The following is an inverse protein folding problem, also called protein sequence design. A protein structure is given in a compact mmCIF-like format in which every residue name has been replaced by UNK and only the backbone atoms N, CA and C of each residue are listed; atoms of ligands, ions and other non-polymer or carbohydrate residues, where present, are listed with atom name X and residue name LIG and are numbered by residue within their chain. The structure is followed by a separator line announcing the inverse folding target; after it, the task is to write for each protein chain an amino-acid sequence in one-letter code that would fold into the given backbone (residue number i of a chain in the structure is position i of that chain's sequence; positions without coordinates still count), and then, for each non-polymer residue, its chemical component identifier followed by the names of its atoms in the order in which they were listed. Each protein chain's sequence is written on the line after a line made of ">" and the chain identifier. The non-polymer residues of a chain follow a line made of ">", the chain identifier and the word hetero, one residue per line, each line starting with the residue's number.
data_IF_119573056114
#
_entry.id   IF_119573056114
#
_cell.length_a   1.000
_cell.length_b   1.000
_cell.length_c   1.000
_cell.angle_alpha   90.00
_cell.angle_beta   90.00
_cell.angle_gamma   90.00
#
_symmetry.space_group_name_H-M   'P 1'
#
loop_
_entity.id
_entity.type
_entity.pdbx_description
1 polymer ?
#
# COMPACT_ATOMS: atom_id res chain seq x y z
N UNK A 1 30.92 -24.83 6.59
CA UNK A 1 29.70 -25.48 6.83
C UNK A 1 28.82 -26.48 6.10
N UNK A 2 27.75 -26.97 6.52
CA UNK A 2 26.80 -28.00 5.91
C UNK A 2 25.99 -27.00 4.70
N UNK A 3 25.96 -27.62 3.55
CA UNK A 3 25.45 -27.04 2.37
C UNK A 3 23.84 -26.35 3.09
N UNK A 4 23.06 -27.51 3.83
CA UNK A 4 21.68 -27.23 4.01
C UNK A 4 22.04 -25.89 4.69
N UNK A 5 23.05 -25.39 5.64
CA UNK A 5 23.04 -24.57 6.50
C UNK A 5 22.93 -23.65 5.65
N UNK A 6 23.98 -23.05 4.68
CA UNK A 6 24.01 -22.22 3.48
C UNK A 6 22.67 -21.75 3.32
N UNK A 7 22.39 -22.54 2.43
CA UNK A 7 20.57 -22.55 1.80
C UNK A 7 19.68 -21.78 2.63
N UNK A 8 19.59 -22.25 4.04
CA UNK A 8 18.78 -21.86 5.19
C UNK A 8 19.32 -20.37 5.25
N UNK A 9 20.65 -20.23 5.77
CA UNK A 9 20.53 -18.43 5.73
C UNK A 9 20.43 -17.80 4.85
N UNK A 10 20.87 -18.40 3.15
CA UNK A 10 20.56 -17.75 2.10
C UNK A 10 18.99 -17.34 2.04
N UNK A 11 18.26 -18.27 2.31
CA UNK A 11 16.32 -18.02 2.56
C UNK A 11 16.23 -17.15 3.46
N UNK A 12 16.92 -17.08 4.81
CA UNK A 12 16.47 -15.69 5.52
C UNK A 12 17.01 -14.58 5.46
N UNK A 13 17.95 -14.21 4.53
CA UNK A 13 18.74 -13.09 4.52
C UNK A 13 17.87 -12.86 2.54
N UNK A 14 17.34 -13.19 2.04
CA UNK A 14 16.55 -13.09 0.98
C UNK A 14 14.73 -12.42 1.47
N UNK A 15 14.26 -13.85 2.60
CA UNK A 15 12.87 -13.35 3.67
C UNK A 15 13.03 -11.62 3.96
N UNK A 16 14.19 -11.08 4.67
CA UNK A 16 14.81 -10.29 5.27
C UNK A 16 14.84 -9.17 4.23
N UNK A 17 15.29 -8.96 3.03
CA UNK A 17 15.68 -8.32 2.36
C UNK A 17 14.15 -8.00 1.51
N UNK A 18 13.34 -9.11 1.12
CA UNK A 18 12.21 -9.30 0.52
C UNK A 18 10.96 -7.93 1.56
N UNK A 19 11.03 -8.55 2.84
CA UNK A 19 10.53 -7.67 4.21
C UNK A 19 10.45 -6.54 4.23
N UNK A 20 12.21 -5.87 4.08
CA UNK A 20 12.30 -4.56 3.66
C UNK A 20 12.10 -3.94 2.66
N UNK A 21 11.82 -4.44 1.51
CA UNK A 21 11.30 -3.56 0.56
C UNK A 21 9.72 -3.65 0.39
N UNK A 22 8.97 -4.33 1.30
CA UNK A 22 7.66 -3.83 1.47
C UNK A 22 7.30 -3.22 1.98
N UNK A 23 8.44 -2.95 3.51
CA UNK A 23 8.22 -1.77 4.19
C UNK A 23 8.25 -0.49 3.75
N UNK A 24 9.80 -0.21 2.77
CA UNK A 24 9.68 0.56 2.03
C UNK A 24 8.95 0.85 1.14
N UNK A 25 7.84 0.21 0.34
CA UNK A 25 6.79 0.50 -0.90
C UNK A 25 5.69 0.55 0.27
N UNK A 26 5.52 -0.07 1.90
CA UNK A 26 4.27 0.57 2.13
C UNK A 26 4.15 2.27 3.13
N UNK A 27 5.43 2.76 3.07
CA UNK A 27 5.92 3.84 3.45
C UNK A 27 5.86 4.66 2.46
N UNK A 28 6.24 4.13 1.53
CA UNK A 28 6.18 5.16 -0.02
C UNK A 28 4.35 5.24 -0.09
N UNK A 29 3.58 4.21 -0.16
CA UNK A 29 2.82 4.44 -0.42
C UNK A 29 1.48 5.50 0.45
N UNK A 30 1.63 5.46 1.85
CA UNK A 30 1.08 6.17 2.91
C UNK A 30 1.85 7.83 2.30
N UNK A 31 3.10 8.10 1.99
CA UNK A 31 3.46 9.24 1.62
C UNK A 31 2.99 9.79 0.29
N UNK A 32 2.73 9.20 -0.40
CA UNK A 32 1.77 9.59 -1.41
C UNK A 32 0.46 10.08 -1.05
N UNK A 33 -0.24 8.70 -0.42
CA UNK A 33 -1.67 9.15 -0.11
C UNK A 33 -1.60 10.88 0.95
N UNK A 34 -0.35 10.99 1.69
CA UNK A 34 -0.19 12.08 2.61
C UNK A 34 -0.43 13.56 1.87
N UNK A 35 0.79 13.32 0.53
CA UNK A 35 0.54 14.25 -0.27
C UNK A 35 -0.36 14.03 -1.45
N UNK A 36 -1.26 13.45 -1.52
CA UNK A 36 -2.20 13.47 -2.68
C UNK A 36 -3.63 13.53 -1.91
N UNK A 37 -3.88 13.09 -1.20
CA UNK A 37 -4.81 12.33 -0.16
C UNK A 37 -5.87 13.82 -0.09
N UNK A 38 -6.20 14.60 -0.65
CA UNK A 38 -7.40 15.73 -1.11
C UNK A 38 -8.20 15.53 -1.31
N UNK A 39 -8.95 14.46 -1.09
CA UNK A 39 -10.19 13.99 -2.00
C UNK A 39 -11.31 14.44 -1.20
N UNK A 40 -12.13 14.64 -2.03
CA UNK A 40 -14.05 15.29 -1.55
C UNK A 40 -14.35 13.77 -1.62
N UNK A 41 -14.67 13.22 -0.32
CA UNK A 41 -15.06 11.68 -0.29
C UNK A 41 -16.42 11.22 0.39
N UNK A 42 -17.24 10.24 -0.53
CA UNK A 42 -19.00 10.40 0.04
C UNK A 42 -18.17 9.07 1.12
N UNK A 43 -18.98 9.17 2.28
CA UNK A 43 -18.85 8.27 3.55
C UNK A 43 -18.39 6.86 3.04
N UNK A 44 -18.80 6.17 1.93
CA UNK A 44 -18.32 5.18 2.01
C UNK A 44 -17.04 4.50 1.80
N UNK A 45 -16.12 5.59 0.99
CA UNK A 45 -14.94 5.33 0.59
C UNK A 45 -13.85 5.80 1.79
N UNK A 46 -14.48 6.37 2.77
CA UNK A 46 -13.81 6.82 4.21
C UNK A 46 -13.78 5.33 5.13
N UNK A 47 -14.37 4.44 4.56
CA UNK A 47 -14.54 3.29 5.48
C UNK A 47 -13.72 2.12 4.74
N UNK A 48 -13.42 2.50 3.44
CA UNK A 48 -12.10 1.19 2.45
C UNK A 48 -10.54 2.13 2.92
N UNK A 49 -10.78 3.36 3.02
CA UNK A 49 -9.35 3.81 3.27
C UNK A 49 -8.87 3.65 4.77
N UNK A 50 -10.03 3.51 5.79
CA UNK A 50 -9.36 3.39 7.23
C UNK A 50 -9.12 1.88 7.41
N UNK A 51 -9.69 1.02 6.75
CA UNK A 51 -9.25 -0.51 6.48
C UNK A 51 -7.90 -0.42 5.56
N UNK A 52 -7.58 0.13 5.12
CA UNK A 52 -6.38 0.37 4.33
C UNK A 52 -5.34 0.88 5.37
N UNK A 53 -5.24 1.84 5.74
CA UNK A 53 -4.99 1.98 7.12
C UNK A 53 -4.06 1.08 7.95
N UNK A 54 -4.91 0.53 8.27
CA UNK A 54 -5.25 -0.58 9.25
C UNK A 54 -4.81 -1.22 9.03
N UNK A 55 -4.64 -2.19 7.66
CA UNK A 55 -4.38 -3.05 7.08
C UNK A 55 -2.55 -2.95 7.17
N UNK A 56 -2.44 -1.64 6.36
CA UNK A 56 -1.38 -1.26 5.66
C UNK A 56 -0.11 -1.10 7.10
N UNK A 57 -0.69 -0.60 8.08
CA UNK A 57 -0.27 -0.93 9.84
C UNK A 57 -0.14 -2.33 10.39
N UNK A 58 -1.00 -3.18 10.41
CA UNK A 58 -1.02 -4.27 10.23
C UNK A 58 0.41 -4.80 9.52
N UNK A 59 0.73 -5.45 8.23
CA UNK A 59 1.30 -5.74 7.44
C UNK A 59 2.20 -4.98 8.00
N UNK A 60 3.22 -3.51 8.46
CA UNK A 60 4.15 -3.01 8.92
C UNK A 60 4.59 -3.53 9.82
N UNK A 61 3.70 -4.23 10.77
CA UNK A 61 4.09 -4.64 12.47
C UNK A 61 4.33 -5.94 11.99
N UNK A 62 3.85 -6.86 11.14
CA UNK A 62 4.26 -8.16 10.55
C UNK A 62 6.07 -8.19 10.46
N UNK A 63 5.96 -7.43 9.44
CA UNK A 63 7.60 -7.29 8.89
C UNK A 63 8.70 -6.85 9.42
N UNK A 64 8.65 -5.67 10.31
CA UNK A 64 9.43 -5.13 11.09
C UNK A 64 9.09 -6.45 11.73
N UNK A 65 8.79 -7.67 12.90
CA UNK A 65 8.62 -8.33 13.63
C UNK A 65 9.47 -9.24 12.65
N UNK A 66 9.54 -9.64 11.44
CA UNK A 66 10.02 -10.44 10.51
C UNK A 66 11.88 -9.82 10.52
N UNK A 67 11.73 -8.94 10.32
CA UNK A 67 13.25 -8.38 9.79
C UNK A 67 13.80 -8.21 11.49
N UNK A 68 13.09 -7.52 12.39
CA UNK A 68 13.70 -7.85 13.91
C UNK A 68 14.10 -9.13 14.45
N UNK A 69 13.08 -10.11 13.88
CA UNK A 69 13.75 -11.54 14.22
C UNK A 69 14.90 -12.19 13.67
N UNK A 70 14.97 -12.22 12.62
CA UNK A 70 16.34 -12.69 11.41
C UNK A 70 17.62 -12.78 12.06
N UNK A 71 18.08 -11.98 12.60
CA UNK A 71 19.85 -11.28 13.30
C UNK A 71 19.84 -12.52 14.17
N UNK A 72 18.64 -12.77 15.07
CA UNK A 72 18.40 -14.24 16.29
C UNK A 72 18.66 -15.36 15.56
N UNK A 73 18.22 -15.42 14.71
CA UNK A 73 17.59 -17.00 13.80
C UNK A 73 18.62 -17.33 13.09
N UNK A 74 19.59 -16.16 12.44
CA UNK A 74 20.81 -16.66 12.02
C UNK A 74 21.79 -17.11 12.72
N UNK A 75 21.58 -16.70 14.08
CA UNK A 75 22.77 -17.07 15.21
C UNK A 75 22.30 -18.47 15.41
N UNK A 76 21.17 -18.52 16.03
CA UNK A 76 20.57 -20.03 16.05
C UNK A 76 20.64 -21.45 15.33
N UNK A 77 20.79 -20.50 13.95
CA UNK A 77 20.83 -21.50 13.05
C UNK A 77 22.48 -22.24 12.58
N UNK A 78 23.00 -21.07 13.17
CA UNK A 78 24.63 -21.43 13.18
C UNK A 78 25.18 -22.71 13.96
N UNK A 79 24.09 -22.28 15.38
CA UNK A 79 24.43 -23.60 16.08
C UNK A 79 23.66 -24.71 16.34
N UNK A 80 22.73 -24.10 15.59
CA UNK A 80 21.40 -25.45 15.88
C UNK A 80 20.40 -25.43 14.24
N UNK A 81 21.50 -26.69 13.85
CA UNK A 81 20.85 -26.19 12.01
C UNK A 81 19.50 -26.83 12.03
N UNK A 82 18.17 -26.72 11.58
CA UNK A 82 16.98 -27.02 11.34
C UNK A 82 16.78 -27.79 10.29
N UNK A 83 15.53 -27.98 10.43
CA UNK A 83 15.25 -29.04 8.94
C UNK A 83 14.40 -27.33 7.95
N UNK A 84 13.81 -26.88 8.65
CA UNK A 84 13.29 -26.01 7.77
C UNK A 84 13.02 -24.96 8.49
N UNK A 85 13.37 -23.13 7.86
CA UNK A 85 13.57 -21.94 8.80
C UNK A 85 12.13 -21.77 8.52
N UNK A 86 11.22 -21.63 8.07
CA UNK A 86 9.55 -21.55 8.39
C UNK A 86 8.90 -21.71 9.74
N UNK A 87 9.75 -22.79 10.45
CA UNK A 87 9.00 -23.46 11.67
C UNK A 87 10.23 -22.55 12.89
N UNK A 88 11.45 -21.76 12.36
CA UNK A 88 11.53 -21.32 13.70
C UNK A 88 10.47 -20.26 13.90
N UNK A 89 11.10 -20.17 15.65
CA UNK A 89 10.13 -19.13 16.28
C UNK A 89 11.04 -17.91 16.54
N UNK A 90 10.46 -16.80 16.75
CA UNK A 90 10.69 -15.74 16.76
C UNK A 90 10.54 -14.88 19.00
N UNK A 91 11.66 -14.61 19.18
CA UNK A 91 11.26 -14.47 20.37
C UNK A 91 10.06 -14.71 21.51
N UNK A 92 8.26 -14.43 20.84
CA UNK A 92 7.67 -14.54 21.01
C UNK A 92 6.90 -15.84 21.33
N UNK A 93 7.89 -16.80 20.30
CA UNK A 93 7.16 -18.17 19.99
C UNK A 93 6.29 -18.07 18.82
N UNK A 94 6.08 -16.92 17.70
CA UNK A 94 5.47 -16.95 16.89
C UNK A 94 6.31 -17.79 15.73
N UNK A 95 5.71 -18.37 15.00
CA UNK A 95 6.50 -18.99 13.61
C UNK A 95 6.20 -18.41 12.75
N UNK A 96 7.97 -18.65 12.05
CA UNK A 96 8.43 -17.25 11.06
C UNK A 96 7.55 -17.46 9.39
N UNK A 97 7.02 -18.75 9.71
CA UNK A 97 5.76 -18.73 8.60
C UNK A 97 4.60 -18.17 8.51
N UNK A 98 3.91 -17.85 9.84
CA UNK A 98 2.44 -16.92 10.02
C UNK A 98 3.26 -15.64 9.89
N UNK A 99 3.98 -15.22 10.51
CA UNK A 99 4.67 -14.18 10.52
C UNK A 99 4.64 -13.45 9.13
N UNK A 100 5.47 -14.04 8.46
CA UNK A 100 5.64 -13.73 6.60
C UNK A 100 4.16 -14.07 5.62
N UNK A 101 3.18 -15.00 6.20
CA UNK A 101 2.11 -15.07 5.75
C UNK A 101 1.15 -14.39 6.05
N UNK A 102 1.00 -13.71 7.28
CA UNK A 102 0.57 -12.41 7.91
C UNK A 102 0.76 -11.14 7.02
N UNK A 103 2.05 -11.02 6.63
CA UNK A 103 2.19 -9.42 6.17
C UNK A 103 1.92 -9.60 5.02
N UNK A 104 1.53 -10.35 3.92
CA UNK A 104 1.10 -10.80 2.68
C UNK A 104 -0.52 -10.79 2.80
N UNK A 105 -1.09 -11.29 3.62
CA UNK A 105 -2.03 -10.82 3.60
C UNK A 105 -3.08 -9.88 3.78
N UNK A 106 -2.40 -9.12 4.67
CA UNK A 106 -2.40 -7.87 5.51
C UNK A 106 -2.30 -6.95 4.10
N UNK A 107 -1.22 -6.88 3.37
CA UNK A 107 -0.91 -6.28 2.58
C UNK A 107 -1.80 -6.34 1.10
N UNK A 108 -1.94 -7.79 0.78
CA UNK A 108 -3.01 -7.51 -0.44
C UNK A 108 -4.27 -6.93 -0.02
N UNK A 109 -4.63 -7.24 1.51
CA UNK A 109 -5.91 -6.61 1.81
C UNK A 109 -6.01 -4.95 1.28
N UNK A 110 -5.14 -4.25 2.05
CA UNK A 110 -4.70 -3.03 1.76
C UNK A 110 -4.67 -2.35 0.21
N UNK A 111 -3.98 -3.27 -0.12
CA UNK A 111 -3.69 -2.95 -1.68
C UNK A 111 -5.38 -2.97 -2.57
N UNK A 112 -5.95 -4.08 -1.81
CA UNK A 112 -7.39 -3.94 -2.50
C UNK A 112 -8.04 -2.90 -2.04
N UNK A 113 -8.16 -2.83 -0.67
CA UNK A 113 -9.01 -1.82 -0.06
C UNK A 113 -8.18 -0.50 -0.60
N UNK A 114 -7.22 -0.24 -0.73
CA UNK A 114 -7.15 0.81 -1.88
C UNK A 114 -7.28 1.37 -2.80
N UNK A 115 -7.56 0.01 -3.90
CA UNK A 115 -7.87 0.37 -4.75
C UNK A 115 -9.13 0.59 -5.41
N UNK A 116 -10.21 -0.23 -4.09
CA UNK A 116 -11.19 0.32 -3.82
C UNK A 116 -12.05 1.39 -3.78
N UNK A 117 -10.65 2.39 -2.39
CA UNK A 117 -11.06 3.71 -2.39
C UNK A 117 -10.87 4.87 -3.73
N UNK A 118 -9.87 4.48 -4.34
CA UNK A 118 -9.60 5.53 -5.76
C UNK A 118 -10.36 5.17 -6.65
N UNK A 119 -11.19 3.75 -7.06
CA UNK A 119 -12.36 4.09 -7.86
C UNK A 119 -13.99 4.86 -7.46
N UNK A 120 -14.00 4.06 -5.79
CA UNK A 120 -15.18 4.74 -5.22
C UNK A 120 -15.00 6.44 -4.79
N UNK A 121 -13.59 7.01 -4.58
CA UNK A 121 -13.66 8.29 -3.98
C UNK A 121 -13.59 8.78 -5.22
N UNK A 122 -13.18 9.21 -6.46
CA UNK A 122 -13.30 9.83 -7.70
C UNK A 122 -13.91 10.92 -7.42
N UNK A 123 -14.16 11.85 -7.13
CA UNK A 123 -14.94 12.80 -7.18
C UNK A 123 -15.74 12.80 -9.12
N UNK A 124 -16.67 12.59 -9.41
CA UNK A 124 -17.14 13.04 -11.04
C UNK A 124 -16.76 13.96 -11.54
N UNK A 125 -15.97 13.81 -12.22
CA UNK A 125 -15.09 14.59 -13.15
C UNK A 125 -16.46 15.08 -14.47
N UNK A 126 -16.81 16.61 -13.62
CA UNK A 126 -17.57 17.33 -14.28
C UNK A 126 -16.96 17.06 -15.83
N UNK A 127 -17.60 15.97 -16.81
CA UNK A 127 -17.87 16.46 -18.16
C UNK A 127 -18.31 18.10 -18.68
N UNK A 128 -17.83 18.54 -18.26
CA UNK A 128 -18.35 20.27 -18.89
C UNK A 128 -18.46 19.99 -20.42
N UNK A 129 -19.92 19.71 -20.60
CA UNK A 129 -20.00 19.78 -21.98
C UNK A 129 -20.11 20.92 -21.91
N UNK A 130 -19.14 22.31 -22.34
CA UNK A 130 -19.29 23.36 -23.07
C UNK A 130 -20.40 23.72 -23.86
N UNK A 131 -21.49 24.44 -23.10
CA UNK A 131 -22.45 24.80 -23.94
C UNK A 131 -21.99 26.00 -25.20
N UNK A 132 -22.17 25.33 -26.06
CA UNK A 132 -21.62 25.84 -27.61
C UNK A 132 -21.97 27.40 -27.78
N UNK A 133 -22.10 28.22 -27.05
CA UNK A 133 -22.89 29.56 -27.02
C UNK A 133 -22.75 30.18 -28.46
N UNK A 134 -23.16 29.79 -29.78
CA UNK A 134 -23.20 30.39 -30.32
C UNK A 134 -23.61 31.90 -30.51
N UNK A 135 -22.27 32.90 -31.27
CA UNK A 135 -22.44 34.12 -31.23
C UNK A 135 -23.89 34.60 -31.59
N UNK A 136 -24.48 35.27 -31.22
CA UNK A 136 -25.84 36.11 -31.39
C UNK A 136 -25.23 36.86 -32.62
N UNK A 137 -26.00 37.30 -33.98
CA UNK A 137 -25.28 38.24 -34.77
C UNK A 137 -26.03 39.32 -34.60
N UNK A 138 -25.35 40.61 -33.99
CA UNK A 138 -25.63 42.24 -33.53
C UNK A 138 -25.93 42.75 -34.85
N UNK A 139 -27.09 42.95 -34.74
CA UNK A 139 -28.69 43.45 -35.89
C UNK A 139 -27.54 45.32 -35.69
N UNK A 140 -27.28 45.34 -36.51
CA UNK A 140 -26.40 46.77 -36.87
C UNK A 140 -28.71 47.27 -37.24
N UNK A 141 -28.91 47.80 -36.52
CA UNK A 141 -30.33 49.10 -37.01
C UNK A 141 -29.60 50.60 -36.38
N UNK A 142 -29.09 51.10 -37.99
CA UNK A 142 -29.21 52.39 -38.04
C UNK A 142 -30.39 53.08 -37.67
N UNK A 143 -30.92 53.80 -36.95
CA UNK A 143 -31.42 54.82 -36.61
C UNK A 143 -31.53 56.30 -36.68
N UNK A 144 -31.62 56.81 -37.82
CA UNK A 144 -31.96 58.50 -37.86
C UNK A 144 -32.81 58.91 -37.32
N UNK A 145 -32.53 59.49 -36.46
CA UNK A 145 -34.07 61.07 -36.32
C UNK A 145 -33.02 62.26 -36.02
N UNK A 146 -33.78 63.17 -36.84
CA UNK A 146 -33.01 64.81 -36.61
C UNK A 146 -34.61 65.48 -36.17
N UNK A 147 -33.76 66.38 -35.08
CA UNK A 147 -34.61 67.33 -34.64
C UNK A 147 -33.60 68.15 -33.32
#
# INVERSE_FOLDING_TARGET
>A
MPKKVEHQLEALKMLKEWSSVLLSVQAALLALLAVFGNFSHAAKADCFFAIFVVALAASSLFSANVVGAIPSMMQDLATRPVDDVYQMRNRWGINLSLLAFGQHIFFAIGIICLALFLVFGRPATEVSEEPNHAPEPTRLTAGCSWR
#
